data_IF_667204687226
#
_entry.id   IF_667204687226
#
_cell.length_a   1.000
_cell.length_b   1.000
_cell.length_c   1.000
_cell.angle_alpha   90.00
_cell.angle_beta   90.00
_cell.angle_gamma   90.00
#
_symmetry.space_group_name_H-M   'P 1'
#
loop_
_entity.id
_entity.type
_entity.pdbx_description
1 polymer ?
#
# COMPACT_ATOMS: atom_id res chain seq x y z
N UNK A 1 0.72 21.39 7.99
CA UNK A 1 0.79 20.34 7.40
C UNK A 1 -0.46 19.91 7.09
N UNK A 2 -1.11 19.48 6.35
CA UNK A 2 -2.76 19.47 6.48
C UNK A 2 -2.65 17.70 7.03
N UNK A 3 -2.34 16.77 7.15
CA UNK A 3 -2.28 15.59 7.57
C UNK A 3 -0.81 15.16 8.73
N UNK A 4 -0.81 16.01 9.72
CA UNK A 4 0.04 16.08 11.08
C UNK A 4 1.08 15.94 10.51
N UNK A 5 1.71 16.12 9.77
CA UNK A 5 3.19 15.74 9.34
C UNK A 5 4.18 16.63 10.06
N UNK A 6 4.98 15.66 10.25
CA UNK A 6 6.30 16.36 10.89
C UNK A 6 6.67 17.47 10.27
N UNK A 7 7.13 16.72 8.78
CA UNK A 7 7.61 17.77 7.64
C UNK A 7 7.12 17.00 6.64
N UNK A 8 7.61 18.26 5.37
CA UNK A 8 7.03 17.55 3.75
C UNK A 8 8.66 17.48 3.13
N UNK A 9 8.96 16.52 2.03
CA UNK A 9 9.83 16.28 1.21
C UNK A 9 9.52 15.87 -0.31
N UNK A 10 10.63 15.86 -1.19
CA UNK A 10 9.85 15.66 -2.39
C UNK A 10 11.41 14.11 -3.29
N UNK A 11 10.87 13.26 -3.53
CA UNK A 11 11.51 12.28 -3.85
C UNK A 11 11.65 12.82 -5.85
N UNK A 12 12.69 12.74 -5.79
CA UNK A 12 14.12 13.01 -7.20
C UNK A 12 13.86 11.20 -8.12
N UNK A 13 12.80 10.62 -8.38
CA UNK A 13 12.78 9.65 -8.82
C UNK A 13 13.92 9.41 -10.53
N UNK A 14 14.61 8.21 -10.62
CA UNK A 14 15.32 7.96 -11.83
C UNK A 14 15.17 8.63 -13.29
N UNK A 15 14.12 9.02 -13.26
CA UNK A 15 13.19 9.23 -14.77
C UNK A 15 13.01 10.83 -14.80
N UNK A 16 13.37 11.48 -13.55
CA UNK A 16 13.05 12.78 -12.93
C UNK A 16 11.76 13.28 -12.47
N UNK A 17 10.86 12.34 -12.37
CA UNK A 17 9.13 12.43 -11.53
C UNK A 17 9.80 13.18 -10.50
N UNK A 18 8.82 14.51 -10.14
CA UNK A 18 8.77 14.76 -8.47
C UNK A 18 7.82 13.97 -8.09
N UNK A 19 8.01 13.02 -6.49
CA UNK A 19 6.65 12.58 -5.97
C UNK A 19 7.45 13.56 -4.43
N UNK A 20 5.74 13.38 -3.81
CA UNK A 20 6.04 14.39 -2.37
C UNK A 20 5.96 13.06 -1.49
N UNK A 21 6.72 13.50 -0.87
CA UNK A 21 6.77 12.54 0.14
C UNK A 21 5.97 13.08 1.92
N UNK A 22 6.15 12.66 2.59
CA UNK A 22 4.96 12.86 3.61
C UNK A 22 5.89 12.13 5.09
N UNK A 23 6.14 12.37 6.37
CA UNK A 23 7.05 12.57 6.94
C UNK A 23 6.47 13.02 8.47
N UNK A 24 6.09 11.48 9.42
CA UNK A 24 5.91 11.81 10.38
C UNK A 24 6.74 10.74 11.66
N UNK A 25 7.78 11.57 11.85
CA UNK A 25 8.69 11.23 13.12
C UNK A 25 9.21 11.68 14.09
N UNK A 26 9.70 10.77 14.80
CA UNK A 26 9.45 11.22 16.36
C UNK A 26 11.01 11.94 16.53
N UNK A 27 11.96 12.33 17.40
CA UNK A 27 13.35 13.18 17.87
C UNK A 27 13.98 12.12 17.33
N UNK A 28 14.12 10.83 17.77
CA UNK A 28 15.11 10.11 17.85
C UNK A 28 13.79 8.78 17.31
N UNK A 29 13.90 8.31 15.98
CA UNK A 29 13.64 6.72 15.48
C UNK A 29 14.12 6.01 15.93
N UNK A 30 13.47 4.53 15.98
CA UNK A 30 14.17 3.55 16.50
C UNK A 30 14.00 2.42 15.13
N UNK A 31 13.00 2.70 14.38
CA UNK A 31 13.07 2.16 13.13
C UNK A 31 11.87 3.13 12.35
N UNK A 32 11.66 2.98 11.02
CA UNK A 32 11.27 3.18 10.06
C UNK A 32 10.28 2.83 9.21
N UNK A 33 8.81 2.94 9.37
CA UNK A 33 7.81 1.97 8.45
C UNK A 33 8.03 3.10 6.96
N UNK A 34 8.75 2.10 6.10
CA UNK A 34 8.77 2.70 4.12
C UNK A 34 6.77 2.32 3.95
N UNK A 35 5.76 3.62 3.87
CA UNK A 35 4.45 3.45 3.84
C UNK A 35 4.44 3.49 2.60
N UNK A 36 3.24 2.64 1.69
CA UNK A 36 2.92 2.85 0.30
C UNK A 36 1.31 2.61 0.38
N UNK A 37 0.77 3.60 -0.44
CA UNK A 37 -0.59 3.68 0.02
C UNK A 37 -1.08 3.21 -1.46
N UNK A 38 -2.72 2.83 -1.03
CA UNK A 38 -3.47 2.17 -1.93
C UNK A 38 -3.88 3.06 -3.36
N UNK A 39 -4.60 1.88 -4.21
CA UNK A 39 -5.13 2.72 -5.72
C UNK A 39 -6.40 3.73 -5.34
N UNK A 40 -6.13 4.85 -5.43
CA UNK A 40 -7.02 5.96 -5.59
C UNK A 40 -6.95 6.97 -4.22
N UNK A 41 -5.72 6.66 -3.55
CA UNK A 41 -5.12 7.17 -2.43
C UNK A 41 -4.64 8.19 -2.93
N UNK A 42 -3.19 8.47 -1.45
CA UNK A 42 -3.01 9.58 -1.50
C UNK A 42 -1.44 9.61 -0.18
N UNK A 43 -0.46 9.75 0.07
CA UNK A 43 0.54 9.48 1.24
C UNK A 43 0.00 9.90 2.38
N UNK A 44 -0.70 10.62 2.44
CA UNK A 44 -0.87 11.40 4.29
C UNK A 44 -2.47 10.46 4.72
N UNK A 45 -2.96 9.56 3.74
CA UNK A 45 -4.00 8.33 4.27
C UNK A 45 -2.99 8.04 5.49
N UNK A 46 -1.61 7.81 5.66
CA UNK A 46 -1.09 6.94 6.89
C UNK A 46 -1.14 7.49 7.78
N UNK A 47 -1.70 8.99 7.64
CA UNK A 47 -1.72 9.61 9.28
C UNK A 47 -2.06 8.89 10.67
N UNK A 48 -3.12 8.18 10.55
CA UNK A 48 -3.78 7.51 11.46
C UNK A 48 -2.53 6.51 12.05
N UNK A 49 -2.31 5.31 11.59
CA UNK A 49 -0.62 4.57 11.77
C UNK A 49 0.34 5.14 12.12
N UNK A 50 0.31 6.55 11.29
CA UNK A 50 2.05 7.62 11.61
C UNK A 50 1.77 8.14 12.82
N UNK A 51 0.90 8.86 13.14
CA UNK A 51 0.73 9.35 14.72
C UNK A 51 0.70 8.36 15.91
N UNK A 52 0.02 7.05 15.55
CA UNK A 52 0.45 6.16 16.74
C UNK A 52 1.80 5.66 16.84
N UNK A 53 2.78 5.35 15.87
CA UNK A 53 3.67 4.94 15.52
C UNK A 53 4.83 5.96 16.05
N UNK A 54 4.54 7.20 15.65
CA UNK A 54 5.39 7.87 16.15
C UNK A 54 5.60 8.55 17.50
N UNK A 55 4.17 8.43 18.33
CA UNK A 55 4.78 8.47 19.64
C UNK A 55 5.10 7.42 20.69
N UNK A 56 6.08 6.50 19.43
CA UNK A 56 6.22 5.28 20.04
C UNK A 56 7.88 4.84 19.58
N UNK A 57 8.45 6.22 19.07
CA UNK A 57 10.02 6.12 18.76
C UNK A 57 9.83 5.55 17.42
N UNK A 58 9.15 5.21 16.45
CA UNK A 58 8.91 4.80 15.30
C UNK A 58 8.90 6.07 14.02
N UNK A 59 9.60 5.83 13.22
CA UNK A 59 8.75 7.31 12.14
C UNK A 59 8.19 6.40 11.15
N UNK A 60 7.29 7.51 10.41
CA UNK A 60 6.22 6.90 9.32
C UNK A 60 7.06 7.68 7.92
N UNK A 61 7.04 7.07 7.05
CA UNK A 61 7.48 7.92 5.56
C UNK A 61 6.83 7.79 4.95
N UNK A 62 5.91 7.71 3.96
CA UNK A 62 4.93 7.71 2.99
C UNK A 62 5.22 8.55 1.88
N UNK A 63 4.95 7.98 -0.05
CA UNK A 63 5.39 8.85 -1.10
C UNK A 63 4.02 8.74 -1.74
N UNK A 64 3.54 9.70 -2.21
CA UNK A 64 2.39 9.88 -3.52
C UNK A 64 2.61 9.09 -4.49
N UNK A 65 2.13 8.12 -5.02
CA UNK A 65 3.02 7.56 -5.88
C UNK A 65 1.80 8.03 -7.06
N UNK A 66 3.20 7.77 -8.04
CA UNK A 66 2.92 8.59 -9.38
C UNK A 66 1.41 8.20 -10.17
N UNK A 67 0.93 9.47 -10.58
CA UNK A 67 -0.26 9.36 -11.38
C UNK A 67 -1.51 9.57 -10.39
N UNK A 68 -1.31 9.83 -9.01
CA UNK A 68 -2.17 9.71 -7.88
C UNK A 68 -2.97 10.87 -8.07
N UNK A 69 -2.12 12.07 -7.92
CA UNK A 69 -2.53 13.48 -8.14
C UNK A 69 -3.14 14.12 -8.58
N UNK A 70 -4.05 13.35 -9.89
CA UNK A 70 -4.58 13.63 -10.96
C UNK A 70 -5.83 13.11 -10.80
N UNK A 71 -6.98 14.18 -11.62
CA UNK A 71 -8.55 13.42 -11.42
C UNK A 71 -8.87 11.41 -12.20
N UNK A 72 -7.69 11.60 -12.99
CA UNK A 72 -7.10 10.50 -13.82
C UNK A 72 -6.06 9.58 -13.39
N UNK A 73 -6.03 8.77 -12.45
CA UNK A 73 -5.01 8.11 -12.16
C UNK A 73 -4.51 6.92 -13.47
N UNK A 74 -3.21 7.70 -13.85
CA UNK A 74 -2.18 6.89 -15.26
C UNK A 74 -0.69 6.41 -14.86
N UNK A 75 -0.55 5.45 -15.71
CA UNK A 75 0.63 4.83 -15.78
C UNK A 75 1.31 4.23 -16.77
N UNK A 76 1.95 4.31 -17.60
CA UNK A 76 2.41 3.52 -18.47
C UNK A 76 2.33 2.17 -18.36
N UNK A 77 3.11 1.54 -17.23
CA UNK A 77 3.05 0.37 -17.18
C UNK A 77 3.37 0.18 -15.06
N UNK A 78 3.31 -0.98 -14.80
CA UNK A 78 3.06 -1.27 -13.39
C UNK A 78 4.70 -0.92 -13.13
N UNK A 79 5.60 -1.49 -13.45
CA UNK A 79 6.98 -1.42 -13.26
C UNK A 79 7.30 0.27 -12.78
N UNK A 80 6.78 1.06 -13.21
CA UNK A 80 7.34 2.39 -12.61
C UNK A 80 6.87 2.90 -11.27
N UNK A 81 6.24 2.16 -10.79
CA UNK A 81 5.34 1.89 -9.26
C UNK A 81 7.25 1.12 -8.38
N UNK A 82 7.38 -0.17 -9.12
CA UNK A 82 8.45 -0.28 -8.26
C UNK A 82 9.24 0.40 -8.31
N UNK A 83 9.87 0.78 -9.71
CA UNK A 83 11.28 1.91 -10.04
C UNK A 83 11.20 3.00 -8.95
N UNK A 84 9.92 3.63 -8.26
CA UNK A 84 9.63 4.78 -7.30
C UNK A 84 10.08 4.03 -6.30
N UNK A 85 9.73 3.14 -6.22
CA UNK A 85 9.53 2.27 -4.41
C UNK A 85 11.09 1.96 -4.41
N UNK A 86 11.53 1.66 -5.58
CA UNK A 86 13.49 1.53 -5.19
C UNK A 86 14.06 2.49 -5.12
N UNK A 87 13.59 4.11 -5.72
CA UNK A 87 14.18 5.58 -5.58
C UNK A 87 14.14 5.76 -4.01
N UNK A 88 12.87 5.32 -3.81
CA UNK A 88 12.19 5.94 -2.46
C UNK A 88 12.90 5.19 -0.94
N UNK A 89 13.54 3.85 -0.94
CA UNK A 89 14.06 2.68 -0.49
C UNK A 89 15.31 3.56 -0.49
N UNK A 90 15.90 4.14 -0.98
CA UNK A 90 17.58 4.60 -1.34
C UNK A 90 17.20 5.74 -0.30
N UNK A 91 16.02 6.75 -0.66
CA UNK A 91 15.70 8.09 0.20
C UNK A 91 15.85 7.85 1.75
N UNK A 92 14.98 7.00 1.92
CA UNK A 92 14.39 6.24 3.09
C UNK A 92 16.00 5.95 3.73
N UNK A 93 17.18 4.98 3.24
CA UNK A 93 18.22 4.56 3.44
C UNK A 93 19.40 6.05 3.76
N UNK A 94 19.47 6.55 3.17
CA UNK A 94 19.85 7.97 3.08
C UNK A 94 19.73 9.24 4.14
N UNK A 95 18.15 9.11 4.50
CA UNK A 95 18.11 9.76 5.92
C UNK A 95 17.72 9.47 6.78
N UNK A 96 17.78 8.34 6.78
CA UNK A 96 17.53 6.91 8.14
C UNK A 96 19.03 6.16 8.50
N UNK A 97 19.99 6.95 8.56
CA UNK A 97 21.07 5.78 8.13
C UNK A 97 20.83 5.19 9.83
N UNK A 98 21.40 3.24 9.23
CA UNK A 98 21.48 2.45 10.24
C UNK A 98 20.14 2.27 10.96
N UNK A 99 19.07 2.50 10.89
CA UNK A 99 17.66 2.13 11.35
C UNK A 99 17.38 1.37 10.36
N UNK A 100 16.51 0.32 11.49
CA UNK A 100 15.85 -0.61 10.42
C UNK A 100 14.36 -0.29 9.95
N UNK A 101 14.17 -0.75 8.94
CA UNK A 101 13.32 -0.33 7.92
C UNK A 101 12.29 -1.43 7.61
N UNK A 102 10.81 -0.90 7.52
CA UNK A 102 9.63 -2.05 7.64
C UNK A 102 8.85 -1.40 6.25
N UNK A 103 8.51 -2.10 5.42
CA UNK A 103 7.96 -1.90 4.38
C UNK A 103 6.02 -2.15 4.43
N UNK A 104 5.14 -0.64 4.48
CA UNK A 104 4.27 -1.14 4.66
C UNK A 104 3.53 -1.15 3.81
N UNK A 105 2.68 -1.49 3.37
CA UNK A 105 1.40 -1.42 2.34
C UNK A 105 -0.07 -2.26 2.31
N UNK A 106 -0.67 -0.56 2.03
CA UNK A 106 -2.20 -1.10 2.07
C UNK A 106 -2.63 -1.16 0.47
N UNK A 107 -2.97 -2.54 0.46
CA UNK A 107 -4.27 -2.16 -0.90
C UNK A 107 -3.30 -2.56 -2.27
N UNK A 108 -3.18 -1.98 -3.02
CA UNK A 108 -2.50 -1.63 -4.12
C UNK A 108 -1.06 -1.13 -3.65
N UNK A 109 -1.22 -0.93 -2.57
CA UNK A 109 0.64 -0.63 -1.94
C UNK A 109 0.99 -2.05 -1.43
N UNK A 110 0.01 -3.15 -0.97
CA UNK A 110 0.84 -4.54 -0.64
C UNK A 110 0.81 -4.67 -1.97
N UNK A 111 -0.24 -4.88 -3.16
CA UNK A 111 0.66 -5.62 -4.31
C UNK A 111 1.82 -4.54 -5.00
N UNK A 112 1.98 -3.84 -4.79
CA UNK A 112 3.41 -3.21 -4.84
C UNK A 112 4.66 -3.79 -4.16
N UNK A 113 4.12 -3.95 -2.95
CA UNK A 113 5.32 -4.07 -2.09
C UNK A 113 5.97 -5.35 -2.20
N UNK A 114 4.79 -6.33 -2.37
CA UNK A 114 5.27 -7.86 -2.85
C UNK A 114 5.89 -7.59 -4.01
N UNK A 115 5.70 -7.11 -5.22
CA UNK A 115 6.20 -7.25 -6.12
C UNK A 115 7.65 -6.33 -5.93
N UNK A 116 7.93 -5.70 -5.47
CA UNK A 116 8.88 -5.05 -5.20
C UNK A 116 9.75 -6.13 -3.83
N UNK A 117 9.68 -6.19 -2.90
CA UNK A 117 10.09 -7.65 -1.90
C UNK A 117 10.60 -8.61 -2.64
N UNK A 118 9.74 -9.20 -3.99
CA UNK A 118 10.47 -10.37 -4.50
C UNK A 118 11.53 -9.67 -5.69
N UNK A 119 10.79 -8.61 -6.45
CA UNK A 119 12.24 -8.32 -7.61
C UNK A 119 13.06 -7.56 -7.47
N UNK A 120 12.79 -6.48 -6.62
CA UNK A 120 14.10 -5.28 -5.94
C UNK A 120 14.65 -5.43 -4.79
N UNK A 121 14.16 -6.00 -3.65
CA UNK A 121 14.58 -6.16 -2.40
C UNK A 121 15.03 -7.60 -1.49
N UNK A 122 15.03 -8.76 -2.26
CA UNK A 122 15.41 -9.94 -1.85
C UNK A 122 16.16 -9.58 -0.67
N UNK A 123 17.45 -9.15 -1.06
CA UNK A 123 18.40 -9.49 -0.24
C UNK A 123 19.05 -7.89 0.64
N UNK A 124 18.27 -7.34 0.71
CA UNK A 124 17.95 -5.88 1.11
C UNK A 124 18.38 -5.77 2.68
N UNK A 125 19.42 -6.35 3.29
CA UNK A 125 19.42 -6.16 5.06
C UNK A 125 19.20 -4.93 5.39
N UNK A 126 18.62 -3.67 4.72
CA UNK A 126 17.81 -2.44 5.89
C UNK A 126 16.48 -3.10 6.00
N UNK A 127 15.58 -4.05 4.97
CA UNK A 127 14.39 -4.21 5.61
C UNK A 127 14.68 -5.46 5.96
N UNK A 128 13.89 -4.87 7.21
CA UNK A 128 13.64 -6.45 8.05
C UNK A 128 12.43 -7.31 8.15
N UNK A 129 11.36 -6.64 7.54
CA UNK A 129 9.69 -7.36 7.45
C UNK A 129 9.17 -6.54 6.94
N UNK A 130 7.58 -7.07 6.20
CA UNK A 130 6.67 -6.14 5.48
C UNK A 130 5.49 -6.22 5.90
N UNK A 131 4.59 -5.38 6.49
CA UNK A 131 3.65 -4.97 6.82
C UNK A 131 2.15 -5.25 6.06
N UNK A 132 1.86 -6.19 5.56
CA UNK A 132 0.74 -5.74 4.36
C UNK A 132 -1.00 -5.76 4.83
N UNK A 133 -1.50 -4.81 4.63
CA UNK A 133 -2.86 -4.72 5.05
C UNK A 133 -3.90 -4.86 3.86
N UNK A 134 -4.68 -5.96 3.90
CA UNK A 134 -6.07 -6.14 2.81
C UNK A 134 -4.83 -5.85 1.29
N UNK A 135 -3.91 -6.76 1.37
CA UNK A 135 -3.59 -6.24 -0.53
C UNK A 135 -3.96 -6.90 -1.36
N UNK A 136 -4.04 -5.95 -2.44
CA UNK A 136 -4.95 -5.98 -3.54
C UNK A 136 -4.62 -6.96 -4.63
N UNK A 137 -4.48 -8.37 -3.91
CA UNK A 137 -4.33 -9.36 -4.95
C UNK A 137 -5.36 -10.16 -5.87
N UNK A 138 -6.43 -9.84 -5.54
CA UNK A 138 -7.66 -10.11 -6.35
C UNK A 138 -8.50 -8.86 -6.02
N UNK A 139 -9.97 -8.99 -7.18
CA UNK A 139 -10.72 -8.23 -6.69
C UNK A 139 -12.13 -9.03 -6.31
N UNK A 140 -12.51 -8.64 -5.04
CA UNK A 140 -13.55 -9.21 -4.52
C UNK A 140 -15.18 -8.99 -5.57
N UNK A 141 -15.10 -7.73 -6.34
CA UNK A 141 -16.29 -8.03 -7.26
C UNK A 141 -15.03 -8.80 -8.62
N UNK A 142 -15.54 -9.78 -9.10
CA UNK A 142 -15.25 -10.88 -9.63
C UNK A 142 -15.58 -9.94 -11.31
N UNK A 143 -14.41 -9.59 -11.77
CA UNK A 143 -14.39 -9.45 -12.96
C UNK A 143 -14.67 -10.27 -14.18
N UNK A 144 -15.57 -10.78 -15.06
CA UNK A 144 -15.99 -11.02 -15.80
C UNK A 144 -14.39 -11.74 -16.68
N UNK A 145 -14.32 -13.17 -16.68
CA UNK A 145 -13.26 -13.72 -17.77
C UNK A 145 -13.38 -12.64 -19.52
N UNK A 146 -14.78 -12.66 -19.81
CA UNK A 146 -14.95 -12.40 -20.89
C UNK A 146 -13.84 -10.61 -21.30
N UNK A 147 -14.44 -10.27 -19.84
CA UNK A 147 -14.03 -8.08 -19.79
C UNK A 147 -12.66 -8.15 -19.97
N UNK A 148 -11.62 -8.98 -19.50
CA UNK A 148 -10.19 -9.04 -19.00
C UNK A 148 -9.29 -9.39 -20.29
N UNK A 149 -9.83 -10.00 -21.16
CA UNK A 149 -9.44 -9.47 -22.44
C UNK A 149 -9.65 -7.92 -22.94
N UNK A 150 -10.92 -7.41 -22.69
CA UNK A 150 -11.44 -6.43 -23.36
C UNK A 150 -10.40 -5.16 -22.51
N UNK A 151 -10.68 -4.86 -21.21
CA UNK A 151 -9.83 -4.27 -20.47
C UNK A 151 -8.10 -4.10 -20.82
N UNK A 152 -7.78 -5.23 -21.58
CA UNK A 152 -6.06 -5.34 -22.01
C UNK A 152 -6.32 -4.38 -23.45
N UNK A 153 -6.98 -4.98 -23.91
CA UNK A 153 -7.15 -4.08 -25.59
C UNK A 153 -7.18 -2.73 -25.28
N UNK A 154 -8.36 -2.44 -24.52
CA UNK A 154 -8.81 -0.45 -24.44
C UNK A 154 -7.97 -0.47 -23.51
N UNK A 155 -6.72 -0.96 -22.56
CA UNK A 155 -5.59 -0.23 -21.99
C UNK A 155 -4.53 0.05 -23.50
N UNK A 156 -4.71 -0.87 -24.22
CA UNK A 156 -3.79 -0.72 -25.78
C UNK A 156 -4.29 -0.04 -26.48
N UNK A 157 -5.40 0.39 -26.77
CA UNK A 157 -5.98 0.88 -27.88
C UNK A 157 -6.58 2.32 -27.42
N UNK A 158 -7.13 2.31 -25.99
CA UNK A 158 -7.66 4.34 -25.31
C UNK A 158 -6.85 4.03 -24.13
N UNK A 159 -5.71 4.32 -23.81
CA UNK A 159 -4.86 4.22 -22.70
C UNK A 159 -5.56 5.01 -21.58
N UNK A 160 -6.03 5.77 -21.48
CA UNK A 160 -6.43 7.41 -21.35
C UNK A 160 -7.67 7.39 -20.91
N UNK A 161 -8.65 6.41 -21.56
CA UNK A 161 -10.10 6.44 -21.26
C UNK A 161 -10.29 5.70 -19.66
N UNK A 162 -11.25 6.86 -18.97
CA UNK A 162 -11.66 5.97 -17.54
C UNK A 162 -12.60 5.31 -17.51
N UNK A 163 -12.16 3.99 -16.68
CA UNK A 163 -13.29 2.92 -16.31
C UNK A 163 -14.11 3.38 -15.54
N UNK A 164 -15.31 3.48 -15.89
CA UNK A 164 -16.68 3.55 -14.99
C UNK A 164 -16.61 2.48 -14.14
N UNK A 165 -16.51 3.00 -12.66
CA UNK A 165 -16.62 2.05 -11.69
C UNK A 165 -17.59 2.61 -10.52
N UNK A 166 -17.74 1.46 -9.54
CA UNK A 166 -18.50 2.13 -8.30
C UNK A 166 -18.15 2.48 -7.29
N UNK A 167 -18.44 3.79 -6.70
CA UNK A 167 -18.01 4.40 -5.40
C UNK A 167 -18.04 3.89 -4.32
N UNK A 168 -16.60 3.23 -4.31
CA UNK A 168 -16.97 2.20 -3.32
C UNK A 168 -16.11 2.87 -1.89
N UNK A 169 -16.11 4.47 -1.56
CA UNK A 169 -15.90 5.21 0.15
C UNK A 169 -16.33 4.32 0.93
N UNK A 170 -17.84 4.65 0.88
CA UNK A 170 -18.27 4.00 2.22
C UNK A 170 -18.15 2.66 2.57
N UNK A 171 -17.36 1.61 1.21
CA UNK A 171 -17.17 0.00 1.57
C UNK A 171 -15.26 -0.05 2.24
N UNK A 172 -15.17 1.26 2.69
CA UNK A 172 -13.36 1.68 2.61
C UNK A 172 -13.57 1.12 4.65
N UNK A 173 -13.80 1.78 5.07
CA UNK A 173 -14.17 1.82 7.02
C UNK A 173 -15.37 2.43 7.44
N UNK A 174 -15.57 1.86 8.46
CA UNK A 174 -17.08 2.12 9.63
C UNK A 174 -16.71 3.17 10.03
N UNK A 175 -15.78 4.13 9.99
CA UNK A 175 -15.20 5.04 10.89
C UNK A 175 -15.90 6.30 9.46
N UNK A 176 -16.72 6.57 10.42
CA UNK A 176 -17.24 8.27 9.41
C UNK A 176 -16.68 9.33 9.05
N UNK A 177 -15.43 9.71 10.25
CA UNK A 177 -14.88 10.60 10.22
C UNK A 177 -13.76 10.59 9.03
N UNK A 178 -13.10 9.29 8.83
CA UNK A 178 -12.23 8.71 7.71
C UNK A 178 -13.32 8.84 6.50
N UNK A 179 -14.19 8.20 6.81
CA UNK A 179 -15.05 8.13 5.13
C UNK A 179 -15.27 9.90 4.40
N UNK A 180 -15.83 10.70 5.66
CA UNK A 180 -15.63 12.44 5.78
C UNK A 180 -14.63 12.68 5.32
N UNK A 181 -13.49 12.16 5.98
CA UNK A 181 -12.08 12.97 5.04
C UNK A 181 -11.65 12.62 3.59
N UNK A 182 -11.95 11.12 3.36
CA UNK A 182 -12.16 11.00 1.93
C UNK A 182 -13.02 11.68 1.21
N UNK A 183 -13.84 12.21 1.29
CA UNK A 183 -14.71 12.82 0.55
C UNK A 183 -14.12 14.18 0.38
N UNK A 184 -13.96 14.20 1.37
CA UNK A 184 -13.21 15.82 1.59
C UNK A 184 -11.69 16.35 0.51
N UNK A 185 -11.02 15.07 0.55
CA UNK A 185 -9.72 15.16 -0.15
C UNK A 185 -10.09 14.50 -1.38
N UNK A 186 -11.07 14.12 -2.10
CA UNK A 186 -11.75 13.77 -3.41
C UNK A 186 -11.91 15.23 -3.60
N UNK A 187 -12.90 15.95 -2.72
CA UNK A 187 -13.35 17.44 -3.29
C UNK A 187 -12.00 18.48 -3.74
N UNK A 188 -11.44 18.25 -2.85
CA UNK A 188 -9.88 19.30 -3.11
C UNK A 188 -8.60 19.02 -3.99
N UNK A 189 -9.44 17.47 -4.78
CA UNK A 189 -8.08 17.11 -5.94
C UNK A 189 -7.03 16.29 -5.46
N UNK A 190 -6.85 15.93 -3.86
CA UNK A 190 -5.36 15.22 -3.59
C UNK A 190 -5.90 14.01 -3.57
N UNK A 191 -7.14 13.51 -4.06
CA UNK A 191 -7.59 12.05 -4.02
C UNK A 191 -7.85 11.65 -5.42
N UNK A 192 -7.78 10.49 -5.77
CA UNK A 192 -7.96 10.02 -7.85
C UNK A 192 -9.10 10.00 -7.35
N UNK A 193 -9.95 9.98 -8.33
CA UNK A 193 -11.41 9.76 -8.26
C UNK A 193 -11.99 8.46 -9.53
N UNK A 194 -11.14 8.61 -10.46
CA UNK A 194 -11.05 7.43 -11.70
C UNK A 194 -9.82 7.15 -11.73
N UNK A 195 -9.85 5.28 -12.15
CA UNK A 195 -9.07 4.72 -13.24
C UNK A 195 -9.08 5.21 -14.47
N UNK A 196 -7.89 4.77 -15.30
CA UNK A 196 -7.86 4.58 -16.90
C UNK A 196 -7.91 3.16 -17.40
N UNK A 197 -8.44 2.87 -18.65
CA UNK A 197 -8.14 1.83 -18.53
C UNK A 197 -6.61 0.88 -18.83
N UNK A 198 -5.81 1.92 -18.83
CA UNK A 198 -3.45 1.39 -19.08
C UNK A 198 -3.87 0.65 -17.61
N UNK A 199 -4.51 1.75 -16.52
CA UNK A 199 -4.27 1.39 -15.33
C UNK A 199 -5.02 0.45 -14.49
N UNK A 200 -5.83 0.39 -14.98
CA UNK A 200 -6.78 -1.39 -14.73
C UNK A 200 -5.88 -2.15 -15.64
N UNK A 201 -5.46 -2.18 -16.93
CA UNK A 201 -5.15 -3.41 -16.99
C UNK A 201 -3.77 -3.57 -16.55
N UNK A 202 -2.62 -2.61 -15.85
CA UNK A 202 -1.39 -3.04 -15.60
C UNK A 202 -1.76 -3.77 -14.05
N UNK A 203 -3.00 -3.18 -13.54
CA UNK A 203 -3.14 -3.50 -11.91
C UNK A 203 -3.66 -5.49 -12.07
N UNK A 204 -4.23 -5.80 -13.66
CA UNK A 204 -4.76 -6.76 -13.36
C UNK A 204 -3.63 -8.29 -14.25
N UNK A 205 -2.51 -7.23 -14.80
CA UNK A 205 -1.39 -8.07 -14.62
C UNK A 205 -0.44 -8.48 -13.93
N UNK A 206 -0.33 -7.17 -12.76
CA UNK A 206 0.00 -7.11 -11.53
C UNK A 206 -0.16 -8.51 -10.61
N UNK A 207 -1.48 -8.02 -10.40
CA UNK A 207 -2.38 -9.29 -9.33
C UNK A 207 -1.96 -10.94 -10.24
N UNK A 208 -2.26 -10.63 -11.71
CA UNK A 208 -1.56 -12.08 -12.17
C UNK A 208 -0.09 -12.97 -11.91
N UNK A 209 1.10 -11.88 -12.05
CA UNK A 209 2.02 -11.61 -11.80
C UNK A 209 2.07 -12.28 -10.42
N UNK A 210 1.86 -11.91 -9.10
CA UNK A 210 2.57 -12.16 -7.87
C UNK A 210 1.66 -13.46 -7.68
N UNK A 211 0.15 -14.12 -8.13
CA UNK A 211 -0.05 -15.15 -7.83
C UNK A 211 1.03 -16.65 -8.91
N UNK A 212 1.49 -16.22 -9.68
CA UNK A 212 2.22 -16.75 -10.36
C UNK A 212 3.55 -17.23 -9.48
N UNK A 213 4.05 -16.10 -8.61
CA UNK A 213 5.28 -15.66 -8.31
C UNK A 213 5.14 -16.00 -7.11
N UNK A 214 4.39 -15.91 -6.22
CA UNK A 214 4.35 -15.71 -4.55
C UNK A 214 4.57 -16.95 -3.73
N UNK A 215 5.78 -17.92 -4.32
CA UNK A 215 6.23 -18.77 -3.66
C UNK A 215 7.84 -18.14 -4.04
N UNK A 216 8.50 -17.10 -4.52
CA UNK A 216 9.50 -16.47 -4.04
C UNK A 216 9.53 -15.76 -3.20
N UNK A 217 8.09 -15.61 -2.43
CA UNK A 217 8.00 -14.71 -1.42
C UNK A 217 8.99 -15.12 -0.10
N UNK A 218 9.95 -14.70 0.72
CA UNK A 218 10.86 -15.26 1.85
C UNK A 218 10.81 -14.47 2.84
N UNK A 219 10.06 -13.03 2.69
CA UNK A 219 10.25 -12.43 3.59
C UNK A 219 9.22 -12.50 5.31
N UNK A 220 10.13 -12.12 6.08
CA UNK A 220 8.87 -11.92 7.57
C UNK A 220 7.97 -10.80 7.13
N UNK A 221 6.75 -11.64 7.73
CA UNK A 221 5.47 -11.10 6.80
C UNK A 221 4.44 -10.73 8.11
N UNK A 222 3.93 -9.84 8.37
CA UNK A 222 2.69 -9.26 9.20
C UNK A 222 1.34 -9.18 8.45
N UNK A 223 0.43 -9.89 8.41
CA UNK A 223 -0.38 -9.44 7.42
C UNK A 223 -1.41 -9.20 7.98
N UNK A 224 -2.43 -8.65 8.08
CA UNK A 224 -3.85 -8.03 8.14
C UNK A 224 -4.97 -7.86 7.02
N UNK A 225 -5.89 -8.54 7.17
CA UNK A 225 -6.84 -8.76 6.40
C UNK A 225 -8.11 -8.57 7.01
N UNK A 226 -9.09 -7.59 6.24
CA UNK A 226 -10.17 -7.28 6.75
C UNK A 226 -11.43 -8.80 6.31
N UNK A 227 -12.30 -9.30 6.70
CA UNK A 227 -13.09 -10.13 6.37
C UNK A 227 -14.18 -9.88 5.32
N UNK A 228 -14.90 -8.57 5.78
CA UNK A 228 -15.78 -7.94 4.96
C UNK A 228 -15.20 -7.49 3.90
N UNK A 229 -14.25 -7.16 3.75
CA UNK A 229 -13.74 -6.61 2.56
C UNK A 229 -14.48 -7.16 1.18
N UNK A 230 -14.81 -5.65 0.45
CA UNK A 230 -15.81 -5.49 -0.94
C UNK A 230 -14.71 -4.96 -1.85
N UNK A 231 -13.82 -4.81 -1.67
CA UNK A 231 -12.81 -4.09 -3.12
C UNK A 231 -11.76 -5.12 -2.93
N UNK A 232 -10.87 -5.74 -2.28
CA UNK A 232 -9.96 -6.97 -2.53
C UNK A 232 -10.45 -8.15 -1.79
N UNK A 233 -10.51 -9.15 -2.82
CA UNK A 233 -10.37 -11.17 -2.39
C UNK A 233 -9.58 -11.21 -1.76
N UNK A 234 -9.78 -10.94 0.12
CA UNK A 234 -9.12 -11.62 1.43
C UNK A 234 -9.35 -13.38 0.93
N UNK A 235 -10.34 -13.52 0.21
CA UNK A 235 -9.62 -15.23 0.49
C UNK A 235 -8.34 -15.85 -0.27
N UNK A 236 -8.43 -14.60 -1.67
CA UNK A 236 -7.64 -15.06 -2.80
C UNK A 236 -5.77 -14.74 -1.63
N UNK A 237 -5.88 -13.25 -0.83
CA UNK A 237 -5.05 -12.94 -0.13
C UNK A 237 -4.75 -14.08 1.12
N UNK A 238 -5.66 -14.75 1.14
CA UNK A 238 -5.92 -15.90 2.53
C UNK A 238 -4.83 -16.97 1.92
N UNK A 239 -5.20 -17.65 1.16
CA UNK A 239 -4.38 -18.71 0.27
C UNK A 239 -3.16 -18.52 0.02
N UNK A 240 -2.78 -17.38 -0.50
CA UNK A 240 -1.39 -16.83 -0.51
C UNK A 240 -0.36 -16.92 0.25
N UNK A 241 -1.02 -16.11 1.66
CA UNK A 241 -0.32 -15.98 2.35
C UNK A 241 -0.04 -17.82 3.21
N UNK A 242 -1.30 -18.71 3.11
CA UNK A 242 -1.16 -19.97 4.07
C UNK A 242 -0.41 -20.76 3.07
N UNK A 243 0.31 -20.12 2.02
CA UNK A 243 1.39 -21.16 0.87
C UNK A 243 2.86 -20.97 1.40
N UNK A 244 2.76 -19.67 2.22
CA UNK A 244 3.85 -19.60 2.78
C UNK A 244 5.04 -19.95 3.99
N UNK A 245 6.15 -19.88 4.37
CA UNK A 245 6.56 -20.22 5.47
C UNK A 245 5.58 -19.78 6.00
N UNK A 246 5.43 -20.63 7.38
CA UNK A 246 4.54 -20.08 8.59
C UNK A 246 5.03 -19.63 9.68
N UNK A 247 6.67 -19.76 9.73
CA UNK A 247 7.28 -19.28 10.63
C UNK A 247 7.80 -17.61 10.35
N UNK A 248 7.83 -17.45 8.43
CA UNK A 248 7.84 -15.87 8.57
C UNK A 248 6.27 -15.12 8.47
N UNK A 249 5.56 -16.09 8.97
CA UNK A 249 4.42 -15.28 9.22
C UNK A 249 3.64 -14.98 10.02
N UNK A 250 3.06 -13.76 10.15
CA UNK A 250 2.01 -13.11 11.71
C UNK A 250 0.99 -12.98 10.65
N UNK A 251 -0.22 -13.61 11.17
CA UNK A 251 -1.53 -13.81 10.37
C UNK A 251 -2.57 -13.47 11.36
N UNK A 252 -3.09 -11.82 10.69
CA UNK A 252 -4.56 -11.17 11.41
C UNK A 252 -5.16 -10.91 10.51
N UNK A 253 -6.65 -11.76 10.84
CA UNK A 253 -7.58 -11.86 10.48
C UNK A 253 -9.28 -10.82 11.23
N UNK A 254 -9.57 -9.57 10.94
CA UNK A 254 -10.36 -8.78 11.23
C UNK A 254 -11.40 -9.26 10.40
N UNK A 255 -12.42 -10.43 11.06
CA UNK A 255 -13.88 -10.44 10.57
C UNK A 255 -14.78 -9.99 10.25
N UNK A 256 -15.23 -8.74 10.52
CA UNK A 256 -15.93 -7.74 10.52
C UNK A 256 -15.47 -6.18 9.62
N UNK A 257 -14.35 -6.18 9.55
CA UNK A 257 -13.85 -4.87 9.09
C UNK A 257 -13.90 -4.82 7.74
N UNK A 258 -13.90 -3.25 6.82
CA UNK A 258 -13.92 -3.14 5.81
C UNK A 258 -12.63 -2.85 5.00
N UNK A 259 -12.23 -2.72 3.94
CA UNK A 259 -10.77 -2.66 3.32
C UNK A 259 -9.79 -2.13 4.25
N UNK A 260 -10.41 -0.82 5.05
CA UNK A 260 -8.77 -0.32 5.47
C UNK A 260 -8.66 -0.49 6.90
N UNK A 261 -8.20 -2.08 7.02
CA UNK A 261 -8.17 -2.15 8.57
C UNK A 261 -7.36 -0.45 9.07
N UNK A 262 -6.23 -0.70 8.94
CA UNK A 262 -5.37 1.01 9.29
C UNK A 262 -6.39 2.40 9.98
N UNK A 263 -7.61 2.09 8.88
CA UNK A 263 -8.43 3.32 9.70
C UNK A 263 -9.96 2.82 10.15
N UNK A 264 -9.87 1.81 10.44
CA UNK A 264 -11.40 1.24 10.96
C UNK A 264 -11.38 1.07 12.58
N UNK A 265 -12.50 1.00 13.18
CA UNK A 265 -12.80 1.52 14.39
C UNK A 265 -11.92 0.94 15.95
N UNK A 266 -11.83 -0.32 15.11
CA UNK A 266 -10.39 -1.21 16.10
C UNK A 266 -9.19 -1.75 15.25
N UNK A 267 -8.54 -0.19 14.99
CA UNK A 267 -7.29 0.05 14.13
C UNK A 267 -6.15 -0.12 15.38
N UNK A 268 -6.41 0.08 16.48
CA UNK A 268 -5.32 0.23 17.72
C UNK A 268 -4.72 -0.97 18.04
N UNK A 269 -5.93 -2.13 17.94
CA UNK A 269 -5.60 -3.77 18.06
C UNK A 269 -4.59 -3.76 17.05
N UNK A 270 -5.02 -3.70 15.58
CA UNK A 270 -4.08 -3.82 14.68
C UNK A 270 -2.67 -3.32 14.90
N UNK A 271 -2.89 -1.98 15.10
CA UNK A 271 -1.43 -1.06 15.50
C UNK A 271 -0.61 -1.70 16.58
N UNK A 272 -1.55 -2.23 17.78
CA UNK A 272 -0.23 -2.75 19.14
C UNK A 272 0.06 -4.05 18.73
N UNK A 273 -0.50 -4.90 17.61
CA UNK A 273 0.21 -6.25 17.12
C UNK A 273 1.29 -5.89 16.37
N UNK A 274 0.69 -5.26 15.70
CA UNK A 274 2.15 -4.50 14.53
C UNK A 274 3.32 -3.91 15.71
N UNK A 275 3.04 -3.30 16.45
CA UNK A 275 4.13 -2.40 17.52
C UNK A 275 5.10 -3.55 17.54
N UNK A 276 4.48 -4.85 18.43
CA UNK A 276 4.81 -5.84 19.10
C UNK A 276 6.00 -6.66 18.25
N UNK A 277 4.73 -7.37 17.42
CA UNK A 277 5.91 -7.84 15.93
C UNK A 277 6.78 -6.89 15.78
N UNK A 278 6.91 -6.29 15.26
CA UNK A 278 8.76 -5.06 14.94
C UNK A 278 9.30 -5.06 16.06
N UNK A 279 8.72 -4.91 17.04
CA UNK A 279 10.26 -5.28 18.45
C UNK A 279 10.47 -6.89 18.46
N UNK A 280 9.70 -7.46 18.01
CA UNK A 280 9.57 -9.25 18.09
C UNK A 280 11.36 -9.14 16.83
N UNK A 281 11.02 -8.37 15.60
CA UNK A 281 11.68 -8.83 14.37
C UNK A 281 12.93 -8.13 14.92
N UNK A 282 13.07 -6.71 15.93
CA UNK A 282 14.37 -5.96 15.73
C UNK A 282 15.47 -6.81 16.87
N UNK A 283 14.50 -7.80 18.00
CA UNK A 283 15.41 -7.89 18.88
C UNK A 283 15.79 -9.26 18.70
N UNK A 284 15.82 -10.43 17.55
CA UNK A 284 16.04 -11.40 16.93
C UNK A 284 17.37 -10.55 15.44
#
# INVERSE_FOLDING_TARGET
MRFSETKLDVLKTGDGTELDIHIWEPEAPKAVLMAIHGGLAHAGDYVTPALYFKERDIATVSYDLRGHKQEKIFISRFDQYLEDTADFLQWTKKNYKDIPVFVVGHSMGGLIATHFGIRYADNDSRIKGYLLSSPYYGNAIKVSPIMIPLVKLFGAVIPKAAIPGPDLTELLTHDEMITKRHRQDEEDGIRGSKATMRFGSELLKAQKWVKENFSQWHHPTFAVIAGADEVADSAESEALFKSMDQNLLTYVLHKDNFHENFNEMNRNDTFDKMYAWIWEIIDH
#
